data_IF_150315164918
#
_entry.id   IF_150315164918
#
_cell.length_a   1.000
_cell.length_b   1.000
_cell.length_c   1.000
_cell.angle_alpha   90.00
_cell.angle_beta   90.00
_cell.angle_gamma   90.00
#
_symmetry.space_group_name_H-M   'P 1'
#
loop_
_entity.id
_entity.type
_entity.pdbx_description
1 polymer ?
#
# COMPACT_ATOMS: atom_id res chain seq x y z
N UNK A 1 16.55 -21.36 49.54
CA UNK A 1 16.68 -20.00 50.26
C UNK A 1 17.52 -18.88 48.62
N UNK A 2 16.68 -17.62 49.07
CA UNK A 2 16.97 -16.51 48.14
C UNK A 2 17.99 -15.39 48.73
N UNK A 3 18.23 -14.14 48.06
CA UNK A 3 16.90 -12.90 47.60
C UNK A 3 17.03 -12.84 46.45
N UNK A 4 15.90 -12.31 45.75
CA UNK A 4 15.11 -10.75 46.30
C UNK A 4 15.18 -9.47 45.93
N UNK A 5 15.11 -8.70 45.24
CA UNK A 5 14.14 -7.65 45.22
C UNK A 5 13.54 -7.08 44.13
N UNK A 6 12.47 -6.98 44.21
CA UNK A 6 11.51 -5.56 44.58
C UNK A 6 11.77 -4.27 43.93
N UNK A 7 10.33 -4.11 42.81
CA UNK A 7 9.19 -2.93 43.88
C UNK A 7 8.22 -2.88 42.86
N UNK A 8 6.88 -2.93 42.97
CA UNK A 8 5.50 -2.75 41.61
C UNK A 8 5.35 -1.19 42.34
N UNK A 9 3.72 -1.00 41.60
CA UNK A 9 2.45 -0.14 41.87
C UNK A 9 1.36 -0.34 40.57
N UNK A 10 0.40 -0.66 40.64
CA UNK A 10 -0.85 -0.66 41.24
C UNK A 10 -1.50 0.71 41.00
N UNK A 11 -2.34 0.63 39.48
CA UNK A 11 -3.68 1.34 39.52
C UNK A 11 -4.43 0.65 40.70
N UNK A 12 -5.36 1.95 41.26
CA UNK A 12 -6.73 1.68 41.70
C UNK A 12 -6.90 3.45 41.72
N UNK A 13 -8.07 3.13 41.40
CA UNK A 13 -9.23 4.25 41.49
C UNK A 13 -10.08 4.14 42.62
N UNK A 14 -10.73 5.32 43.33
CA UNK A 14 -12.02 5.61 44.25
C UNK A 14 -13.14 5.71 43.42
N UNK A 15 -13.95 6.01 43.77
CA UNK A 15 -15.31 6.14 43.83
C UNK A 15 -15.33 7.85 44.13
N UNK A 16 -16.41 8.20 43.33
CA UNK A 16 -17.19 9.84 43.48
C UNK A 16 -18.54 9.17 44.42
N UNK A 17 -18.81 9.75 45.47
CA UNK A 17 -20.18 10.23 46.08
C UNK A 17 -20.51 11.59 46.17
N UNK A 18 -21.96 11.59 45.56
CA UNK A 18 -22.23 12.75 45.77
C UNK A 18 -22.77 13.40 47.01
N UNK A 19 -22.96 15.10 47.15
CA UNK A 19 -24.49 15.70 47.99
C UNK A 19 -23.72 17.59 47.53
N UNK A 20 -24.99 17.97 46.89
CA UNK A 20 -25.90 19.06 47.29
C UNK A 20 -25.10 20.13 48.58
N UNK A 21 -25.76 21.69 48.34
CA UNK A 21 -26.51 22.06 47.64
C UNK A 21 -26.26 23.59 47.79
N UNK A 22 -26.73 24.35 46.75
CA UNK A 22 -27.58 25.45 47.18
C UNK A 22 -27.13 26.70 47.87
N UNK A 23 -27.03 27.80 46.99
CA UNK A 23 -27.66 29.00 47.55
C UNK A 23 -26.96 30.71 47.04
N UNK A 24 -27.08 31.10 46.08
CA UNK A 24 -27.18 32.53 46.23
C UNK A 24 -28.07 33.16 46.53
N UNK A 25 -28.05 34.90 46.99
CA UNK A 25 -26.92 35.77 46.11
C UNK A 25 -26.09 37.13 46.57
N UNK A 26 -25.94 37.84 46.05
CA UNK A 26 -25.24 39.16 45.89
C UNK A 26 -26.65 40.63 46.22
N UNK A 27 -26.15 41.11 46.77
CA UNK A 27 -27.21 42.58 47.11
C UNK A 27 -25.75 43.92 47.28
N UNK A 28 -25.37 44.85 46.95
CA UNK A 28 -24.72 45.72 46.64
C UNK A 28 -25.20 46.45 47.64
N UNK A 29 -24.45 47.64 48.63
CA UNK A 29 -24.24 48.60 47.76
C UNK A 29 -22.66 49.41 48.20
N UNK A 30 -22.48 50.78 48.09
CA UNK A 30 -21.77 51.19 47.49
C UNK A 30 -20.55 52.23 48.34
N UNK A 31 -19.48 52.40 47.70
CA UNK A 31 -18.47 53.60 47.71
C UNK A 31 -18.53 54.38 48.89
N UNK A 32 -17.16 54.43 49.38
CA UNK A 32 -15.98 55.79 49.05
C UNK A 32 -15.12 55.83 50.24
N UNK A 33 -13.52 56.26 49.99
CA UNK A 33 -12.60 57.12 50.21
C UNK A 33 -11.41 56.30 51.26
N UNK A 34 -10.68 56.36 50.74
CA UNK A 34 -9.04 56.08 50.70
C UNK A 34 -9.09 56.56 52.95
N UNK A 35 -8.08 55.63 52.97
CA UNK A 35 -6.82 55.73 54.32
C UNK A 35 -5.74 55.22 53.80
N UNK A 36 -4.78 55.78 53.79
CA UNK A 36 -3.28 55.32 53.51
C UNK A 36 -2.57 54.72 54.98
N UNK A 37 -2.60 53.76 54.88
CA UNK A 37 -1.50 53.40 55.99
C UNK A 37 -0.53 52.37 55.34
N UNK A 38 0.43 52.79 55.39
CA UNK A 38 2.16 52.20 54.43
C UNK A 38 2.08 50.48 55.99
N UNK A 39 1.91 49.87 55.27
CA UNK A 39 3.40 48.68 56.10
C UNK A 39 3.51 47.82 54.92
N UNK A 40 4.98 47.49 54.75
CA UNK A 40 5.93 46.80 53.45
C UNK A 40 6.09 45.35 54.06
N UNK A 41 5.47 44.52 52.89
CA UNK A 41 6.01 43.51 52.76
C UNK A 41 6.14 42.95 51.27
N UNK A 42 7.55 42.65 50.95
CA UNK A 42 8.07 42.41 49.71
C UNK A 42 7.35 40.78 49.34
N UNK A 43 7.10 40.42 48.33
CA UNK A 43 7.29 39.40 47.43
C UNK A 43 6.08 39.15 46.32
N UNK A 44 7.05 39.60 45.01
CA UNK A 44 6.40 39.33 43.81
C UNK A 44 6.49 37.70 43.68
N UNK A 45 5.15 37.19 43.66
CA UNK A 45 5.10 35.85 42.37
C UNK A 45 3.72 36.30 41.75
N UNK A 46 3.93 36.28 40.52
CA UNK A 46 2.92 35.57 39.38
C UNK A 46 2.95 34.29 39.78
N UNK A 47 1.96 33.58 40.16
CA UNK A 47 2.16 32.12 39.58
C UNK A 47 1.10 32.22 38.59
N UNK A 48 1.58 31.76 37.31
CA UNK A 48 0.96 31.36 36.09
C UNK A 48 0.38 30.15 36.24
N UNK A 49 -1.32 29.69 36.43
CA UNK A 49 -1.77 28.90 36.33
C UNK A 49 -1.09 28.00 34.42
N UNK A 50 -0.25 27.06 35.03
CA UNK A 50 0.05 26.37 33.42
C UNK A 50 -0.59 24.96 34.01
N UNK A 51 -1.63 25.07 33.25
CA UNK A 51 -2.91 23.77 33.31
C UNK A 51 -1.43 23.23 32.14
N UNK A 52 -0.92 22.31 32.24
CA UNK A 52 0.29 21.69 30.97
C UNK A 52 -1.07 20.38 31.02
N UNK A 53 -1.95 20.67 30.14
CA UNK A 53 -2.57 18.87 30.23
C UNK A 53 -1.57 19.09 28.87
N UNK A 54 -0.65 17.61 29.51
CA UNK A 54 -0.07 16.20 28.79
C UNK A 54 -1.13 15.95 28.13
N UNK A 55 -1.99 16.31 27.22
CA UNK A 55 -2.55 15.74 25.81
C UNK A 55 -1.71 15.36 25.70
N UNK A 56 -0.60 13.45 25.63
CA UNK A 56 0.11 12.89 25.24
C UNK A 56 -0.81 13.07 23.69
N UNK A 57 -0.72 13.29 22.94
CA UNK A 57 -0.98 13.13 21.29
C UNK A 57 -0.57 11.63 20.81
N UNK A 58 -1.32 11.17 20.77
CA UNK A 58 -0.96 10.00 19.69
C UNK A 58 0.04 10.58 19.07
N UNK A 59 0.52 9.85 18.71
CA UNK A 59 1.67 10.16 17.42
C UNK A 59 0.60 9.39 16.27
N UNK A 60 0.22 10.51 15.77
CA UNK A 60 -0.48 10.12 14.30
C UNK A 60 0.25 9.19 13.89
N UNK A 61 0.74 8.01 13.74
CA UNK A 61 0.90 7.54 12.56
C UNK A 61 0.24 6.94 11.01
N UNK A 62 -0.42 8.46 10.89
CA UNK A 62 -1.67 8.87 9.78
C UNK A 62 -0.51 8.86 8.56
N UNK A 63 0.82 9.73 8.19
CA UNK A 63 1.09 9.87 7.47
C UNK A 63 2.35 9.16 7.43
N UNK A 64 2.75 8.29 6.05
CA UNK A 64 4.28 7.73 6.00
C UNK A 64 5.72 9.28 6.34
N UNK A 65 5.74 9.06 7.03
CA UNK A 65 6.84 10.24 6.78
C UNK A 65 8.12 9.73 6.17
N UNK A 66 8.55 10.03 5.20
CA UNK A 66 10.15 10.44 4.25
C UNK A 66 11.30 11.21 4.92
N UNK A 67 12.70 10.15 5.28
CA UNK A 67 13.30 11.43 5.88
C UNK A 67 13.87 12.01 4.77
N UNK A 68 13.37 13.06 4.68
CA UNK A 68 13.81 14.09 3.62
C UNK A 68 14.67 14.78 3.58
N UNK A 69 15.44 14.86 4.94
CA UNK A 69 17.13 16.02 5.16
C UNK A 69 17.82 14.47 4.66
N UNK A 70 17.92 13.65 5.07
CA UNK A 70 18.39 12.49 5.21
C UNK A 70 19.45 12.05 6.54
N UNK A 71 19.03 12.57 7.55
CA UNK A 71 19.73 12.42 8.55
C UNK A 71 19.30 11.59 9.44
N UNK A 72 18.60 10.20 9.12
CA UNK A 72 18.12 9.17 9.55
C UNK A 72 17.49 9.07 10.02
N UNK A 73 16.66 10.00 10.20
CA UNK A 73 15.52 10.13 11.70
C UNK A 73 14.06 10.58 11.09
N UNK A 74 13.08 9.82 11.12
CA UNK A 74 11.79 10.20 10.50
C UNK A 74 11.15 11.23 11.87
N UNK A 75 11.46 12.64 11.38
CA UNK A 75 11.00 13.50 12.43
C UNK A 75 9.98 14.36 11.62
N UNK A 76 8.98 14.62 12.72
CA UNK A 76 7.57 15.19 12.12
C UNK A 76 7.48 16.77 11.81
N UNK A 77 8.65 17.36 11.85
CA UNK A 77 8.68 18.59 12.05
C UNK A 77 9.32 18.95 10.46
N UNK A 78 10.12 18.23 10.16
CA UNK A 78 11.25 18.51 8.77
C UNK A 78 10.47 17.34 7.54
N UNK A 79 10.44 16.23 8.13
CA UNK A 79 9.72 15.42 6.92
C UNK A 79 8.63 15.35 6.66
N UNK A 80 7.80 15.18 5.60
CA UNK A 80 7.15 14.96 5.20
C UNK A 80 6.57 13.36 4.32
N UNK A 81 5.59 13.45 4.02
CA UNK A 81 4.94 11.95 3.46
C UNK A 81 5.68 12.25 1.53
N UNK A 82 5.65 13.40 1.10
CA UNK A 82 5.96 13.57 -0.21
C UNK A 82 4.41 14.14 -0.61
N UNK A 83 3.74 15.08 0.03
CA UNK A 83 2.10 14.85 -0.57
C UNK A 83 1.37 13.62 -0.67
N UNK A 84 1.74 12.42 -0.24
CA UNK A 84 1.06 11.38 -0.27
C UNK A 84 -0.56 11.74 -0.04
N UNK A 85 -1.20 11.01 -0.92
CA UNK A 85 -2.83 11.37 -0.56
C UNK A 85 -3.77 9.86 0.07
N UNK A 86 -3.97 9.88 0.92
CA UNK A 86 -4.70 8.92 1.67
C UNK A 86 -5.92 9.17 2.31
N UNK A 87 -6.37 10.42 1.91
CA UNK A 87 -7.27 11.33 2.37
C UNK A 87 -9.09 10.60 2.60
N UNK A 88 -9.39 10.75 3.64
CA UNK A 88 -11.18 10.57 3.94
C UNK A 88 -11.52 8.97 4.48
N UNK A 89 -10.24 8.56 4.51
CA UNK A 89 -10.86 6.97 4.91
C UNK A 89 -10.04 6.18 6.06
N UNK A 90 -10.51 5.47 6.58
CA UNK A 90 -9.12 4.98 7.59
C UNK A 90 -8.12 3.60 7.21
N UNK A 91 -8.93 3.11 5.72
CA UNK A 91 -8.54 2.11 5.56
C UNK A 91 -7.74 2.36 4.79
N UNK A 92 -7.13 3.28 3.88
CA UNK A 92 -6.08 3.74 2.73
C UNK A 92 -4.23 4.09 3.56
N UNK A 93 -3.71 3.52 2.57
CA UNK A 93 -2.02 4.13 2.84
C UNK A 93 -1.82 3.82 1.72
N UNK A 94 -0.95 5.57 1.43
CA UNK A 94 -0.09 6.23 0.47
C UNK A 94 1.12 6.72 1.12
N UNK A 95 2.27 6.29 0.78
CA UNK A 95 3.65 6.56 1.31
C UNK A 95 4.71 6.68 -0.01
N UNK A 96 5.61 7.56 0.17
CA UNK A 96 5.98 8.06 -1.08
C UNK A 96 5.70 9.52 -1.73
N UNK A 97 6.38 10.47 -2.41
CA UNK A 97 6.54 12.03 -3.36
C UNK A 97 4.90 11.46 -4.45
N UNK A 98 4.34 12.17 -3.57
CA UNK A 98 3.16 12.38 -4.76
C UNK A 98 2.13 10.46 -4.81
N UNK A 99 2.57 10.00 -4.09
CA UNK A 99 1.95 8.43 -3.72
C UNK A 99 0.37 8.68 -3.45
N UNK A 100 -0.55 8.06 -4.18
CA UNK A 100 -1.93 8.15 -4.00
C UNK A 100 -2.97 6.83 -3.57
N UNK A 101 -3.46 6.43 -2.97
CA UNK A 101 -4.05 5.56 -2.28
C UNK A 101 -5.87 5.89 -2.67
N UNK A 102 -6.43 5.52 -3.26
CA UNK A 102 -7.86 6.77 -3.42
C UNK A 102 -9.14 5.62 -3.41
N UNK A 103 -8.80 4.26 -4.22
CA UNK A 103 -9.52 2.69 -3.14
C UNK A 103 -9.97 2.55 -2.15
N UNK A 104 -11.20 1.72 -1.76
CA UNK A 104 -11.25 1.44 -0.76
C UNK A 104 -10.18 0.20 0.13
N UNK A 105 -9.72 0.41 1.31
CA UNK A 105 -8.54 -1.01 1.61
C UNK A 105 -7.30 -0.57 0.31
N UNK A 106 -7.34 0.30 0.31
CA UNK A 106 -6.12 0.46 -1.40
C UNK A 106 -4.34 0.68 -0.29
N UNK A 107 -3.66 0.27 -0.80
CA UNK A 107 -1.89 0.46 -0.01
C UNK A 107 -1.18 0.85 -1.91
N UNK A 108 -0.77 2.08 -1.57
CA UNK A 108 -0.01 2.58 -2.41
C UNK A 108 1.54 2.70 -2.03
N UNK A 109 2.86 2.64 -2.32
CA UNK A 109 3.86 2.65 -1.83
C UNK A 109 5.15 2.80 -2.73
N UNK A 110 5.61 4.18 -2.90
CA UNK A 110 6.85 4.17 -3.85
C UNK A 110 6.29 6.03 -4.19
N UNK A 111 7.15 6.63 -4.87
CA UNK A 111 6.97 8.41 -5.50
C UNK A 111 6.13 7.55 -6.77
N UNK A 112 4.76 8.40 -6.78
CA UNK A 112 3.93 8.61 -7.49
C UNK A 112 3.39 7.03 -7.85
N UNK A 113 3.44 6.16 -6.99
CA UNK A 113 2.40 5.01 -7.11
C UNK A 113 0.92 5.39 -6.32
N UNK A 114 0.16 4.46 -7.47
CA UNK A 114 -1.11 4.82 -7.63
C UNK A 114 -1.88 3.41 -7.40
N UNK A 115 -2.97 3.49 -6.26
CA UNK A 115 -3.92 2.34 -5.77
C UNK A 115 -5.39 3.12 -5.85
N UNK A 116 -6.05 2.76 -6.79
CA UNK A 116 -7.43 3.21 -7.17
C UNK A 116 -8.11 2.88 -7.01
N UNK A 117 -7.90 1.26 -6.97
CA UNK A 117 -9.20 0.25 -7.04
C UNK A 117 -9.51 -0.42 -5.90
N UNK A 118 -10.58 -0.96 -5.32
CA UNK A 118 -10.77 -1.21 -3.66
C UNK A 118 -10.01 -2.46 -3.68
N UNK A 119 -9.83 -2.78 -2.57
CA UNK A 119 -8.09 -3.66 -1.99
C UNK A 119 -7.01 -3.68 -2.78
N UNK A 120 -7.02 -2.67 -3.66
CA UNK A 120 -5.72 -2.54 -4.59
C UNK A 120 -4.63 -2.27 -4.12
N UNK A 121 -3.59 -2.77 -4.42
CA UNK A 121 -2.43 -2.50 -3.69
C UNK A 121 -1.48 -1.94 -5.05
N UNK A 122 -0.42 -1.16 -4.69
CA UNK A 122 0.50 -0.54 -5.88
C UNK A 122 1.92 -0.48 -5.11
N UNK A 123 2.84 -0.62 -5.38
CA UNK A 123 4.33 -0.67 -4.52
C UNK A 123 5.45 -0.52 -5.80
N UNK A 124 6.13 0.28 -5.50
CA UNK A 124 7.15 0.74 -6.71
C UNK A 124 6.96 2.38 -7.10
N UNK A 125 8.09 2.78 -7.72
CA UNK A 125 7.92 4.35 -8.20
C UNK A 125 6.97 4.31 -9.54
N UNK A 126 5.99 4.62 -9.40
CA UNK A 126 4.88 4.62 -10.99
C UNK A 126 3.99 3.54 -10.82
N UNK A 127 4.26 2.71 -9.73
CA UNK A 127 3.29 1.13 -9.93
C UNK A 127 1.73 1.67 -10.00
N UNK A 128 0.94 1.28 -10.84
CA UNK A 128 -0.33 1.52 -11.37
C UNK A 128 -1.32 0.20 -11.01
N UNK A 129 -1.69 0.36 -9.55
CA UNK A 129 -3.07 -0.63 -9.74
C UNK A 129 -4.85 0.37 -9.57
N UNK A 130 -5.16 -0.21 -10.66
CA UNK A 130 -5.95 0.46 -10.99
C UNK A 130 -7.52 0.18 -10.75
N UNK A 131 -7.81 -1.31 -10.65
CA UNK A 131 -9.04 -2.33 -10.75
C UNK A 131 -9.10 -3.04 -9.21
N UNK A 132 -10.22 -3.67 -8.95
CA UNK A 132 -10.58 -4.40 -7.68
C UNK A 132 -10.06 -5.41 -7.25
N UNK A 133 -9.32 -5.67 -6.12
CA UNK A 133 -8.19 -6.28 -5.91
C UNK A 133 -6.88 -6.78 -7.24
N UNK A 134 -6.46 -5.58 -7.82
CA UNK A 134 -5.60 -5.34 -8.40
C UNK A 134 -3.98 -5.41 -7.65
N UNK A 135 -3.29 -5.70 -7.91
CA UNK A 135 -1.74 -6.06 -7.37
C UNK A 135 -1.10 -5.45 -8.44
N UNK A 136 0.11 -4.38 -8.61
CA UNK A 136 0.92 -3.79 -9.15
C UNK A 136 2.29 -3.61 -8.54
N UNK A 137 3.25 -4.68 -8.61
CA UNK A 137 4.85 -4.22 -7.72
C UNK A 137 6.05 -3.88 -8.87
N UNK A 138 6.79 -3.14 -8.55
CA UNK A 138 7.40 -2.67 -9.56
C UNK A 138 7.29 -1.43 -10.43
N UNK A 139 8.62 -0.62 -10.56
CA UNK A 139 8.46 0.52 -11.05
C UNK A 139 7.78 0.32 -12.48
N UNK A 140 6.92 1.46 -12.99
CA UNK A 140 6.24 1.51 -14.01
C UNK A 140 5.29 0.15 -14.15
N UNK A 141 5.31 -0.73 -12.95
CA UNK A 141 4.26 -1.87 -13.07
C UNK A 141 2.75 -1.33 -13.31
N UNK A 142 1.55 -2.16 -13.42
CA UNK A 142 0.28 -1.84 -14.15
C UNK A 142 -0.24 -3.19 -14.24
N UNK A 143 -1.30 -2.77 -13.18
CA UNK A 143 -2.29 -3.95 -12.95
C UNK A 143 -4.06 -3.55 -12.91
N UNK A 144 -4.58 -3.28 -14.47
CA UNK A 144 -5.69 -2.78 -14.57
C UNK A 144 -6.99 -3.41 -14.86
N UNK A 145 -6.92 -4.69 -14.48
CA UNK A 145 -8.05 -5.76 -14.56
C UNK A 145 -8.45 -6.18 -13.30
N UNK A 146 -9.71 -6.58 -12.66
CA UNK A 146 -10.08 -7.21 -12.10
C UNK A 146 -9.10 -8.47 -11.38
N UNK A 147 -8.72 -8.32 -10.10
CA UNK A 147 -8.28 -9.69 -9.71
C UNK A 147 -7.06 -9.54 -10.18
N UNK A 148 -6.09 -8.73 -10.89
CA UNK A 148 -5.18 -8.72 -11.43
C UNK A 148 -3.78 -8.32 -10.90
N UNK A 149 -2.85 -9.07 -11.28
CA UNK A 149 -1.45 -9.24 -10.44
C UNK A 149 -0.52 -8.88 -11.73
N UNK A 150 0.76 -7.54 -11.61
CA UNK A 150 1.53 -7.38 -12.47
C UNK A 150 3.23 -7.31 -11.16
N UNK A 151 3.88 -7.85 -11.66
CA UNK A 151 5.07 -8.31 -10.70
C UNK A 151 6.43 -7.51 -11.85
N UNK A 152 6.95 -6.81 -11.80
CA UNK A 152 8.48 -6.61 -12.78
C UNK A 152 8.28 -5.43 -13.18
N UNK A 153 9.45 -4.79 -13.36
CA UNK A 153 9.68 -3.39 -14.18
C UNK A 153 8.48 -3.31 -15.15
N UNK A 154 7.73 -2.35 -15.35
CA UNK A 154 6.86 -2.52 -16.37
C UNK A 154 6.01 -3.14 -17.17
N UNK A 155 5.86 -4.33 -15.95
CA UNK A 155 4.82 -5.54 -16.12
C UNK A 155 3.28 -5.11 -16.45
N UNK A 156 2.57 -5.94 -17.00
CA UNK A 156 1.24 -5.25 -17.52
C UNK A 156 0.06 -6.28 -17.41
N UNK A 157 -0.90 -6.35 -16.37
CA UNK A 157 -1.77 -7.18 -16.16
C UNK A 157 -3.37 -6.61 -17.06
N UNK A 158 -4.00 -6.98 -17.80
CA UNK A 158 -4.51 -5.42 -18.29
C UNK A 158 -6.01 -6.26 -18.45
N UNK A 159 -6.20 -7.35 -18.21
CA UNK A 159 -7.50 -8.07 -18.31
C UNK A 159 -8.08 -8.82 -17.14
N UNK A 160 -8.84 -9.44 -17.04
CA UNK A 160 -9.47 -9.63 -15.69
C UNK A 160 -8.79 -11.46 -15.00
N UNK A 161 -8.33 -11.33 -13.34
CA UNK A 161 -7.33 -12.54 -13.42
C UNK A 161 -6.33 -12.91 -14.24
N UNK A 162 -5.70 -12.13 -14.66
CA UNK A 162 -4.77 -12.19 -15.52
C UNK A 162 -3.21 -12.03 -14.39
N UNK A 163 -2.40 -12.80 -14.82
CA UNK A 163 -0.90 -12.44 -13.78
C UNK A 163 0.26 -12.07 -14.63
N UNK A 164 1.06 -11.28 -14.38
CA UNK A 164 1.77 -10.95 -15.46
C UNK A 164 3.34 -10.53 -14.53
N UNK A 165 4.33 -11.76 -14.33
CA UNK A 165 5.35 -11.70 -13.14
C UNK A 165 6.43 -11.73 -14.59
N UNK A 166 7.85 -10.76 -14.27
CA UNK A 166 8.69 -10.64 -15.02
C UNK A 166 9.05 -9.23 -15.86
N UNK A 167 10.21 -8.80 -16.19
CA UNK A 167 9.85 -7.57 -16.39
C UNK A 167 9.49 -7.49 -18.06
N UNK A 168 8.79 -6.40 -18.47
CA UNK A 168 8.02 -6.35 -19.39
C UNK A 168 7.11 -7.42 -19.77
N UNK A 169 6.60 -8.41 -18.86
CA UNK A 169 6.04 -9.38 -18.59
C UNK A 169 4.40 -8.78 -18.98
N UNK A 170 3.53 -9.00 -20.46
CA UNK A 170 2.52 -9.03 -20.77
C UNK A 170 1.79 -9.87 -20.45
N UNK A 171 0.16 -9.93 -19.57
CA UNK A 171 -1.05 -11.02 -19.50
C UNK A 171 -1.67 -9.97 -20.18
N UNK A 172 -2.20 -9.91 -21.45
CA UNK A 172 -3.04 -9.16 -22.29
C UNK A 172 -4.41 -9.82 -22.38
N UNK A 173 -4.60 -11.42 -21.87
CA UNK A 173 -5.90 -12.39 -22.12
C UNK A 173 -6.76 -11.98 -21.07
N UNK A 174 -7.70 -12.30 -20.53
CA UNK A 174 -8.64 -12.89 -19.48
C UNK A 174 -8.17 -14.00 -18.68
N UNK A 175 -7.67 -14.40 -17.68
CA UNK A 175 -7.54 -15.38 -17.05
C UNK A 175 -6.29 -15.56 -17.49
N UNK A 176 -5.17 -15.11 -18.32
CA UNK A 176 -3.62 -15.04 -18.25
C UNK A 176 -2.43 -15.76 -17.42
N UNK A 177 -1.79 -16.46 -17.46
CA UNK A 177 -0.85 -16.36 -16.43
C UNK A 177 0.64 -16.67 -17.30
N UNK A 178 1.29 -15.35 -17.05
CA UNK A 178 2.37 -15.00 -17.94
C UNK A 178 3.65 -14.76 -16.79
N UNK A 179 4.85 -15.42 -16.93
CA UNK A 179 5.71 -15.49 -16.18
C UNK A 179 7.16 -15.76 -16.89
N UNK A 180 7.72 -14.68 -16.81
CA UNK A 180 9.14 -13.91 -17.51
C UNK A 180 9.22 -13.03 -18.31
N UNK A 181 10.40 -12.53 -18.39
CA UNK A 181 11.09 -11.39 -18.81
C UNK A 181 10.87 -11.51 -20.50
N UNK A 182 9.96 -10.34 -20.87
CA UNK A 182 9.50 -10.11 -22.17
C UNK A 182 8.12 -11.41 -22.49
N UNK A 183 7.72 -11.82 -21.84
CA UNK A 183 6.98 -13.01 -22.19
C UNK A 183 5.28 -12.34 -22.18
N UNK A 184 4.70 -12.92 -22.76
CA UNK A 184 3.18 -12.35 -23.38
C UNK A 184 2.62 -13.63 -23.70
N UNK A 185 1.66 -13.42 -22.62
CA UNK A 185 -0.07 -14.34 -22.73
C UNK A 185 -1.09 -13.41 -23.74
N UNK A 186 -1.29 -13.84 -24.91
CA UNK A 186 -1.62 -12.33 -25.76
C UNK A 186 -3.32 -13.19 -26.10
N UNK A 187 -4.11 -14.14 -25.08
CA UNK A 187 -5.22 -14.48 -26.09
C UNK A 187 -5.50 -15.18 -24.24
N UNK A 188 -7.49 -14.95 -24.26
CA UNK A 188 -8.33 -15.72 -23.03
C UNK A 188 -6.78 -17.49 -22.38
N UNK A 189 -7.21 -17.33 -21.64
CA UNK A 189 -6.76 -18.66 -20.38
C UNK A 189 -5.46 -18.78 -21.49
N UNK A 190 -4.75 -18.08 -21.76
CA UNK A 190 -3.09 -18.61 -22.28
C UNK A 190 -1.99 -18.68 -21.28
N UNK A 191 -1.29 -19.49 -21.46
CA UNK A 191 0.02 -19.90 -19.94
C UNK A 191 1.04 -19.82 -20.73
N UNK A 192 2.11 -18.50 -20.67
CA UNK A 192 3.37 -17.99 -21.20
C UNK A 192 3.97 -17.84 -19.61
N UNK A 193 5.56 -19.00 -20.07
CA UNK A 193 6.33 -19.29 -19.13
C UNK A 193 7.67 -19.44 -19.22
N UNK A 194 8.36 -18.26 -19.45
CA UNK A 194 10.34 -18.50 -19.80
C UNK A 194 10.33 -17.03 -20.90
N UNK A 195 11.28 -16.78 -20.84
CA UNK A 195 12.42 -15.79 -21.51
C UNK A 195 11.55 -15.41 -23.10
N UNK A 196 10.84 -14.25 -23.04
CA UNK A 196 10.22 -14.35 -24.43
C UNK A 196 9.02 -15.26 -25.12
N UNK A 197 8.64 -16.14 -23.71
CA UNK A 197 7.39 -17.28 -24.02
C UNK A 197 6.51 -16.31 -25.10
N UNK A 198 5.59 -16.84 -25.90
CA UNK A 198 4.41 -16.03 -26.28
C UNK A 198 3.25 -17.18 -26.37
N UNK A 199 2.19 -17.15 -25.51
CA UNK A 199 1.14 -17.77 -25.72
C UNK A 199 -0.36 -17.16 -26.51
N UNK A 200 -0.85 -17.33 -27.50
CA UNK A 200 -2.17 -17.30 -28.10
C UNK A 200 -3.48 -17.62 -26.75
N UNK A 201 -4.45 -17.73 -27.51
CA UNK A 201 -5.99 -18.47 -26.84
C UNK A 201 -5.90 -18.98 -26.26
N UNK A 202 -5.94 -19.81 -25.34
CA UNK A 202 -6.20 -21.23 -24.82
C UNK A 202 -4.89 -22.02 -24.88
N UNK A 203 -4.29 -21.46 -25.17
CA UNK A 203 -2.59 -22.17 -25.80
C UNK A 203 -1.82 -21.99 -24.07
N UNK A 204 -0.81 -22.99 -24.39
CA UNK A 204 0.79 -22.98 -23.45
C UNK A 204 1.73 -23.28 -23.88
N UNK A 205 2.86 -22.32 -23.66
CA UNK A 205 4.06 -22.13 -23.98
C UNK A 205 4.57 -22.09 -23.01
N UNK A 206 5.86 -22.86 -23.29
CA UNK A 206 7.03 -23.23 -21.50
C UNK A 206 8.16 -23.44 -22.00
N UNK A 207 8.88 -22.64 -21.93
CA UNK A 207 10.29 -22.67 -22.03
C UNK A 207 10.98 -21.44 -22.92
N UNK A 208 11.91 -21.06 -22.84
CA UNK A 208 12.69 -19.54 -23.08
C UNK A 208 12.32 -19.59 -25.10
N UNK A 209 11.88 -18.58 -25.43
CA UNK A 209 11.36 -18.36 -26.22
C UNK A 209 10.29 -19.67 -27.26
N UNK A 210 9.43 -20.04 -26.65
CA UNK A 210 8.71 -21.04 -26.96
C UNK A 210 7.30 -20.00 -27.66
N UNK A 211 6.63 -20.39 -28.54
CA UNK A 211 5.96 -20.32 -29.10
C UNK A 211 4.69 -21.04 -28.90
N UNK A 212 3.49 -20.87 -28.70
CA UNK A 212 1.97 -21.37 -28.90
C UNK A 212 1.38 -20.49 -29.78
N UNK A 213 1.22 -20.10 -30.48
CA UNK A 213 0.49 -19.29 -31.51
C UNK A 213 -0.62 -19.77 -31.90
N UNK A 214 -1.19 -21.33 -32.35
CA UNK A 214 -2.10 -21.71 -32.67
C UNK A 214 -3.20 -21.66 -31.81
N UNK A 215 -4.00 -21.46 -32.51
CA UNK A 215 -5.79 -21.74 -30.94
C UNK A 215 -5.72 -23.28 -30.67
N UNK A 216 -5.60 -23.18 -28.91
CA UNK A 216 -5.36 -24.33 -28.07
C UNK A 216 -4.25 -25.16 -28.39
N UNK A 217 -3.43 -24.55 -28.75
CA UNK A 217 -2.00 -25.29 -28.91
C UNK A 217 -0.73 -25.43 -27.41
N UNK A 218 -0.03 -25.98 -27.64
CA UNK A 218 0.70 -26.49 -26.73
C UNK A 218 2.42 -26.88 -27.28
N UNK A 219 2.92 -25.91 -26.54
CA UNK A 219 4.59 -25.38 -26.99
C UNK A 219 5.74 -25.99 -25.87
N UNK A 220 6.06 -26.93 -25.67
CA UNK A 220 7.26 -27.10 -24.58
C UNK A 220 8.94 -27.35 -24.83
N UNK A 221 9.05 -26.52 -24.65
CA UNK A 221 11.18 -26.33 -24.60
C UNK A 221 11.52 -25.14 -24.82
N UNK A 222 12.86 -24.95 -25.01
CA UNK A 222 13.36 -23.85 -25.80
C UNK A 222 13.42 -23.95 -27.42
N UNK A 223 12.52 -22.72 -27.88
CA UNK A 223 12.26 -22.87 -29.22
C UNK A 223 11.06 -23.68 -29.82
N UNK A 224 10.81 -24.17 -28.60
CA UNK A 224 9.51 -24.87 -29.51
C UNK A 224 8.79 -24.05 -29.82
N UNK A 225 7.76 -24.49 -31.12
CA UNK A 225 6.96 -24.02 -31.66
C UNK A 225 5.39 -24.62 -31.86
N UNK A 226 4.30 -24.65 -31.43
CA UNK A 226 3.41 -24.89 -31.98
C UNK A 226 1.96 -23.75 -32.56
N UNK A 227 1.99 -23.83 -33.98
CA UNK A 227 1.82 -22.94 -34.64
C UNK A 227 0.38 -23.17 -35.14
N UNK A 228 0.37 -24.32 -35.38
CA UNK A 228 -0.85 -25.19 -35.97
C UNK A 228 -1.65 -24.90 -34.96
N UNK A 229 -3.49 -25.14 -35.10
CA UNK A 229 -4.47 -25.02 -34.21
C UNK A 229 -4.56 -26.54 -33.95
N UNK A 230 -4.50 -26.42 -32.75
CA UNK A 230 -4.40 -27.65 -31.68
C UNK A 230 -3.30 -28.81 -31.97
N UNK A 231 -2.50 -27.78 -32.04
CA UNK A 231 -0.81 -29.00 -32.48
C UNK A 231 0.10 -28.74 -30.84
N UNK A 232 0.83 -29.79 -31.18
CA UNK A 232 1.38 -29.89 -29.62
C UNK A 232 3.12 -30.10 -30.27
N UNK A 233 3.70 -29.26 -29.37
CA UNK A 233 5.07 -29.05 -29.61
C UNK A 233 6.29 -29.18 -28.51
N UNK A 234 6.85 -30.39 -28.43
CA UNK A 234 7.63 -30.57 -27.44
C UNK A 234 9.03 -31.24 -27.54
N UNK A 235 10.01 -30.63 -26.97
CA UNK A 235 11.53 -30.32 -27.37
C UNK A 235 12.27 -29.53 -27.89
N UNK A 236 13.68 -29.49 -27.71
CA UNK A 236 14.37 -28.28 -27.97
C UNK A 236 14.14 -27.77 -29.75
N UNK A 237 13.50 -26.89 -30.12
CA UNK A 237 12.90 -26.20 -31.57
C UNK A 237 12.34 -27.25 -32.19
N UNK A 238 11.62 -28.21 -31.27
CA UNK A 238 10.11 -28.95 -31.85
C UNK A 238 9.10 -27.82 -32.05
N UNK A 239 9.00 -27.93 -33.74
CA UNK A 239 8.17 -27.55 -34.82
C UNK A 239 6.50 -28.00 -35.28
N UNK A 240 5.69 -27.85 -34.62
CA UNK A 240 4.25 -28.19 -34.97
C UNK A 240 3.45 -27.08 -35.55
N UNK A 241 3.43 -27.10 -37.33
CA UNK A 241 2.57 -26.21 -37.90
C UNK A 241 1.50 -26.43 -38.43
N UNK A 242 1.10 -27.79 -38.43
CA UNK A 242 0.09 -28.36 -39.17
C UNK A 242 -1.18 -28.39 -38.35
N UNK A 243 -2.39 -28.17 -38.69
CA UNK A 243 -3.63 -28.30 -37.52
C UNK A 243 -3.48 -29.80 -37.26
N UNK A 244 -3.73 -30.36 -35.54
CA UNK A 244 -3.89 -31.46 -35.11
C UNK A 244 -2.67 -32.12 -35.47
N UNK A 245 -1.02 -31.54 -35.42
CA UNK A 245 -0.52 -32.27 -35.63
C UNK A 245 1.06 -32.01 -34.02
N UNK A 246 1.99 -32.99 -34.45
CA UNK A 246 2.39 -32.84 -32.96
C UNK A 246 3.71 -33.30 -33.42
N UNK A 247 4.82 -32.95 -32.70
CA UNK A 247 6.46 -32.39 -32.86
C UNK A 247 6.91 -32.42 -31.92
#
# INVERSE_FOLDING_TARGET
MPPTERMPKNCRHPRQEADRTGSSPSLYPPTRSMILKTTLFLSATITAIAFATLSSSPALADDCLLDTNDDGNADTNVDTDGGADSSGIISRLACGDSAEASGGNSTAVGGRATASGFDASAFGNNANATATGAIAIGRDALASGDYSTAIGNQAQSSNDSAVAIGSEANAAGSYATVVGTFARGTGTSSVAVGYNAEASQFSVAVGTSSEASGYISSAFGQSAAATGDRSFAAGYAANAEGASSIA
#
